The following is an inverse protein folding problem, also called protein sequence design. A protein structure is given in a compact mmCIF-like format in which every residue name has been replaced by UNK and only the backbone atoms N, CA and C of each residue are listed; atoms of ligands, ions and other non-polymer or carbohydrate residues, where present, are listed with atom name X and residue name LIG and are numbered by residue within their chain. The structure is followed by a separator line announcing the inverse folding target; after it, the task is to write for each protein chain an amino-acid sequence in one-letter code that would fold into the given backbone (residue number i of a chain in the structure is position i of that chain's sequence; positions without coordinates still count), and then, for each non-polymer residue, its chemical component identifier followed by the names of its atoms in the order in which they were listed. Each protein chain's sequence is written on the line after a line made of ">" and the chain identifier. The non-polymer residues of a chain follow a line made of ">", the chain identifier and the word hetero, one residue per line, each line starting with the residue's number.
data_IF_746669558515
#
_entry.id   IF_746669558515
#
_cell.length_a   1.000
_cell.length_b   1.000
_cell.length_c   1.000
_cell.angle_alpha   90.00
_cell.angle_beta   90.00
_cell.angle_gamma   90.00
#
_symmetry.space_group_name_H-M   'P 1'
#
loop_
_entity.id
_entity.type
_entity.pdbx_description
1 polymer ?
#
# COMPACT_ATOMS: atom_id res chain seq x y z
N UNK A 1 -12.60 6.99 -2.66
CA UNK A 1 -12.50 7.29 -1.18
C UNK A 1 -11.42 7.48 -0.59
N UNK A 2 -11.55 7.90 0.59
CA UNK A 2 -9.91 8.85 1.03
C UNK A 2 -9.06 7.87 2.01
N UNK A 3 -8.00 8.10 2.66
CA UNK A 3 -7.64 7.62 3.73
C UNK A 3 -7.96 8.21 4.99
N UNK A 4 -8.50 7.62 5.76
CA UNK A 4 -8.82 8.02 7.18
C UNK A 4 -7.49 8.47 8.02
N UNK A 5 -6.36 8.11 7.49
CA UNK A 5 -5.32 8.56 8.47
C UNK A 5 -4.06 8.86 6.92
N UNK A 6 -3.13 9.87 6.96
CA UNK A 6 -2.21 9.54 6.24
C UNK A 6 -1.10 9.10 6.94
N UNK A 7 -0.28 8.02 6.73
CA UNK A 7 1.11 8.15 7.59
C UNK A 7 2.19 9.11 6.85
N UNK A 8 2.60 9.87 8.05
CA UNK A 8 3.92 10.85 7.64
C UNK A 8 4.93 9.74 7.12
N UNK A 9 5.32 8.57 7.56
CA UNK A 9 6.23 7.41 6.65
C UNK A 9 5.96 7.07 6.81
N UNK A 10 5.87 5.68 5.17
CA UNK A 10 6.02 4.44 4.99
C UNK A 10 7.17 3.89 4.91
N UNK A 11 7.22 2.43 6.17
CA UNK A 11 8.63 2.49 5.59
C UNK A 11 8.31 0.73 4.66
N UNK A 12 9.00 0.24 3.73
CA UNK A 12 8.83 -1.19 3.12
C UNK A 12 9.16 -2.46 4.34
N UNK A 13 7.85 -3.11 4.82
CA UNK A 13 8.35 -4.38 5.74
C UNK A 13 8.86 -5.68 4.99
N UNK A 14 9.13 -5.54 3.80
CA UNK A 14 10.08 -6.52 3.11
C UNK A 14 11.75 -6.14 3.30
N UNK A 15 12.19 -4.86 2.94
CA UNK A 15 13.26 -4.13 3.19
C UNK A 15 13.88 -3.09 3.89
N UNK A 16 12.81 -2.68 4.40
CA UNK A 16 12.85 -1.32 5.26
C UNK A 16 13.06 -0.14 5.01
N UNK A 17 13.41 -0.39 4.02
CA UNK A 17 13.42 1.23 3.48
C UNK A 17 12.29 2.22 3.24
N UNK A 18 12.71 3.75 3.26
CA UNK A 18 11.24 4.74 3.68
C UNK A 18 10.98 4.15 1.64
N UNK A 19 9.35 4.42 1.86
CA UNK A 19 8.82 4.57 0.69
C UNK A 19 8.81 6.82 0.69
N UNK A 20 9.46 6.89 -0.49
CA UNK A 20 9.87 8.06 -0.70
C UNK A 20 8.61 8.60 -1.88
N UNK A 21 8.37 8.08 -2.77
CA UNK A 21 7.29 8.24 -4.15
C UNK A 21 6.45 7.37 -3.95
N UNK A 22 6.38 6.37 -4.70
CA UNK A 22 5.02 5.35 -5.21
C UNK A 22 5.26 3.72 -4.19
N UNK A 23 4.17 3.23 -3.52
CA UNK A 23 4.47 1.92 -2.79
C UNK A 23 2.75 1.32 -2.63
N UNK A 24 2.89 0.05 -2.20
CA UNK A 24 1.74 -0.85 -1.85
C UNK A 24 1.22 -0.41 -0.32
N UNK A 25 -0.13 0.26 -0.28
CA UNK A 25 -0.47 0.89 1.33
C UNK A 25 -1.52 -0.30 1.85
N UNK A 26 -1.56 -1.43 2.43
CA UNK A 26 -2.42 -2.54 2.69
C UNK A 26 -3.64 -1.38 3.49
N UNK A 27 -4.77 -1.29 3.13
CA UNK A 27 -5.78 -1.24 3.97
C UNK A 27 -6.84 -1.50 4.40
N UNK A 28 -8.08 -1.73 5.43
CA UNK A 28 -8.99 -2.04 5.70
C UNK A 28 -10.28 -1.07 5.45
N UNK A 29 -11.10 -1.91 4.63
CA UNK A 29 -12.28 -1.10 4.34
C UNK A 29 -13.49 -0.74 5.37
N UNK A 30 -13.05 0.57 5.81
CA UNK A 30 -13.73 1.28 6.86
C UNK A 30 -14.97 2.23 6.60
N UNK A 31 -16.03 2.47 7.14
CA UNK A 31 -17.05 2.71 6.84
C UNK A 31 -16.99 4.23 6.05
N UNK A 32 -15.91 5.10 6.51
CA UNK A 32 -15.95 6.43 5.70
C UNK A 32 -14.83 6.57 5.01
N UNK A 33 -13.62 5.60 4.60
CA UNK A 33 -12.84 5.69 4.12
C UNK A 33 -12.03 4.78 4.41
N UNK A 34 -10.85 4.40 3.66
CA UNK A 34 -9.69 3.26 3.98
C UNK A 34 -8.81 3.85 5.49
N UNK A 35 -8.97 2.59 6.26
CA UNK A 35 -7.83 2.42 7.17
C UNK A 35 -6.40 1.93 7.19
N UNK A 36 -5.69 2.69 6.83
CA UNK A 36 -4.45 2.01 6.40
C UNK A 36 -3.55 1.24 7.47
N UNK A 37 -2.54 0.31 6.85
CA UNK A 37 -1.80 0.24 7.56
C UNK A 37 -0.52 0.36 7.46
N UNK A 38 0.39 1.26 7.55
CA UNK A 38 1.42 1.44 7.41
C UNK A 38 2.95 0.58 7.86
N UNK A 39 2.16 -0.35 8.61
CA UNK A 39 3.38 -1.24 8.96
C UNK A 39 3.66 -2.74 7.96
N UNK A 40 2.80 -2.88 7.14
CA UNK A 40 2.98 -3.74 6.41
C UNK A 40 2.48 -3.11 4.74
N UNK A 41 3.22 -1.77 4.54
CA UNK A 41 3.36 -0.99 3.64
C UNK A 41 4.47 -1.65 2.89
N UNK A 42 4.55 -1.80 1.81
CA UNK A 42 5.39 -2.44 0.59
C UNK A 42 5.90 -1.48 -0.31
N UNK A 43 7.19 -1.40 -0.59
CA UNK A 43 7.76 -0.14 -1.86
C UNK A 43 7.49 -1.21 -3.22
N UNK A 44 7.57 -0.33 -4.19
CA UNK A 44 7.28 -0.52 -5.57
C UNK A 44 8.19 -1.34 -5.59
N UNK A 45 9.61 -1.24 -5.38
CA UNK A 45 10.56 -2.47 -5.87
C UNK A 45 10.01 -3.88 -5.11
N UNK A 46 9.61 -4.13 -3.96
CA UNK A 46 9.22 -5.10 -3.32
C UNK A 46 8.33 -5.42 -4.14
N UNK A 47 7.26 -4.85 -4.01
CA UNK A 47 5.67 -4.96 -4.17
C UNK A 47 5.63 -5.63 -5.84
N UNK A 48 6.22 -5.03 -6.34
CA UNK A 48 7.07 -5.89 -7.86
C UNK A 48 7.97 -6.86 -7.83
N UNK A 49 7.47 -8.26 -7.29
CA UNK A 49 7.78 -9.60 -7.42
C UNK A 49 7.46 -9.68 -8.91
N UNK A 50 8.10 -11.08 -9.34
CA UNK A 50 8.65 -11.72 -10.72
C UNK A 50 7.25 -11.77 -11.32
N UNK A 51 5.80 -12.04 -10.69
CA UNK A 51 4.69 -11.71 -11.46
C UNK A 51 4.26 -9.93 -11.78
N UNK A 52 4.41 -8.91 -10.80
CA UNK A 52 4.55 -8.10 -11.52
C UNK A 52 5.53 -7.36 -12.33
N UNK A 53 6.95 -7.97 -12.80
CA UNK A 53 7.36 -7.68 -14.14
C UNK A 53 6.62 -8.16 -15.00
N UNK A 54 4.94 -8.47 -14.98
CA UNK A 54 4.30 -8.71 -16.57
C UNK A 54 3.39 -7.26 -16.31
N UNK A 55 3.89 -6.39 -15.50
CA UNK A 55 2.83 -4.76 -15.26
C UNK A 55 1.85 -4.69 -14.68
N UNK A 56 1.70 -5.79 -13.77
CA UNK A 56 0.37 -6.07 -13.21
C UNK A 56 0.88 -6.46 -11.22
N UNK A 57 0.24 -4.98 -10.46
CA UNK A 57 0.18 -5.05 -8.91
C UNK A 57 0.17 -6.72 -8.08
N UNK A 58 0.94 -6.17 -7.06
CA UNK A 58 0.54 -7.57 -6.42
C UNK A 58 -0.68 -8.08 -5.73
N UNK A 59 -0.83 -9.14 -5.67
CA UNK A 59 -2.04 -9.36 -4.87
C UNK A 59 -2.04 -8.92 -3.70
N UNK A 60 -3.07 -9.21 -2.82
CA UNK A 60 -3.03 -8.43 -1.70
C UNK A 60 -2.70 -9.73 -0.72
N UNK A 61 -3.16 -10.83 -0.27
CA UNK A 61 -2.26 -11.93 0.01
C UNK A 61 -0.73 -12.59 -0.39
N UNK A 62 -0.33 -12.12 -1.00
CA UNK A 62 1.36 -11.78 -0.95
C UNK A 62 1.99 -10.82 0.11
N UNK A 63 1.16 -9.78 0.21
CA UNK A 63 1.62 -8.91 0.73
C UNK A 63 1.21 -8.78 2.58
N UNK A 64 -0.35 -9.34 2.59
CA UNK A 64 -0.43 -9.52 3.79
C UNK A 64 -1.15 -11.17 4.11
N UNK A 65 -1.38 -11.40 5.07
CA UNK A 65 -1.91 -12.77 5.39
C UNK A 65 -3.35 -12.50 4.99
N UNK A 66 -4.59 -12.99 4.63
CA UNK A 66 -5.34 -13.48 4.22
C UNK A 66 -6.46 -12.89 5.54
N UNK A 67 -7.10 -11.68 5.63
CA UNK A 67 -7.99 -11.40 6.23
C UNK A 67 -7.42 -10.16 7.48
N UNK A 68 -5.92 -9.36 7.82
CA UNK A 68 -4.99 -8.51 7.83
C UNK A 68 -5.57 -7.65 7.04
N UNK A 69 -5.77 -7.27 6.06
CA UNK A 69 -6.59 -6.21 4.83
C UNK A 69 -7.40 -6.43 4.31
N UNK A 70 -8.21 -5.98 3.60
CA UNK A 70 -9.38 -5.94 2.45
C UNK A 70 -9.03 -5.00 1.26
N UNK A 71 -8.36 -4.36 1.27
CA UNK A 71 -8.28 -3.56 0.03
C UNK A 71 -6.16 -3.48 0.43
N UNK A 72 -5.73 -3.99 -1.22
CA UNK A 72 -4.36 -2.92 -1.55
C UNK A 72 -4.52 -1.78 -2.10
N UNK A 73 -4.14 -0.59 -1.57
CA UNK A 73 -3.97 0.71 -2.45
C UNK A 73 -2.87 1.46 -2.59
N UNK A 74 -2.49 1.51 -4.26
CA UNK A 74 -1.57 1.68 -4.82
C UNK A 74 -1.08 2.98 -4.50
N UNK A 75 -0.73 3.84 -3.45
CA UNK A 75 -0.50 4.99 -3.28
C UNK A 75 0.89 5.69 -3.73
N UNK A 76 1.20 7.00 -4.06
CA UNK A 76 1.90 8.15 -3.95
C UNK A 76 2.00 9.30 -2.95
N UNK A 77 3.21 9.55 -2.69
CA UNK A 77 3.79 10.25 -1.71
C UNK A 77 3.69 11.92 -2.39
N UNK A 78 3.21 12.15 -1.16
CA UNK A 78 2.98 14.13 -1.84
C UNK A 78 3.69 14.95 -0.73
N UNK A 79 3.43 16.12 -1.42
CA UNK A 79 3.76 17.08 -0.32
C UNK A 79 2.69 17.26 0.72
N UNK A 80 1.66 16.73 0.45
CA UNK A 80 0.30 17.25 1.28
C UNK A 80 -0.44 15.88 1.63
N UNK A 81 1.02 14.79 1.61
CA UNK A 81 0.46 13.31 1.85
C UNK A 81 0.26 12.21 1.10
N UNK A 82 -0.37 11.36 1.14
CA UNK A 82 -0.65 9.89 0.48
C UNK A 82 -2.40 10.28 -0.67
N UNK A 83 -1.69 10.51 -1.82
CA UNK A 83 -2.81 10.35 -2.64
C UNK A 83 -2.81 8.49 -2.92
N UNK A 84 -3.89 8.32 -3.17
CA UNK A 84 -4.36 6.62 -3.79
C UNK A 84 -4.36 7.29 -5.30
N UNK A 85 -3.47 6.33 -5.91
CA UNK A 85 -3.76 6.10 -7.76
C UNK A 85 -4.30 5.08 -8.04
N UNK A 86 -4.29 3.73 -7.32
CA UNK A 86 -5.16 2.88 -7.52
C UNK A 86 -5.62 2.07 -5.96
N UNK A 87 -6.36 2.05 -6.25
CA UNK A 87 -7.22 0.22 -5.20
C UNK A 87 -7.44 -1.37 -5.89
N UNK A 88 -6.66 -2.43 -5.33
CA UNK A 88 -7.15 -3.84 -6.01
C UNK A 88 -7.75 -4.24 -4.36
N UNK A 89 -8.88 -4.62 -4.65
CA UNK A 89 -9.53 -5.49 -3.27
C UNK A 89 -9.72 -7.12 -4.26
#
# INVERSE_FOLDING_TARGET
>A
MDLDSTPKRLSCSECGETIADTGYLPAAEGKTGYEPKPDAAVCDACGFNEIGMQGCAPELDVVVESGAADVLLYVRRTDDGLEVLSTKA
#
